data_IF_378191092588
#
_entry.id   IF_378191092588
#
_cell.length_a   1.000
_cell.length_b   1.000
_cell.length_c   1.000
_cell.angle_alpha   90.00
_cell.angle_beta   90.00
_cell.angle_gamma   90.00
#
_symmetry.space_group_name_H-M   'P 1'
#
loop_
_entity.id
_entity.type
_entity.pdbx_description
1 polymer ?
#
# COMPACT_ATOMS: atom_id res chain seq x y z
N UNK A 1 24.30 23.54 -2.33
CA UNK A 1 22.92 22.95 -2.56
C UNK A 1 22.51 21.99 -1.49
N UNK A 2 23.53 21.59 -0.55
CA UNK A 2 22.80 20.61 0.45
C UNK A 2 21.95 21.59 1.73
N UNK A 3 22.49 22.68 1.97
CA UNK A 3 21.72 23.40 2.90
C UNK A 3 20.43 23.57 1.99
N UNK A 4 19.89 23.62 1.06
CA UNK A 4 18.63 24.25 0.80
C UNK A 4 17.52 22.93 1.28
N UNK A 5 18.37 21.74 0.21
CA UNK A 5 17.30 20.68 0.63
C UNK A 5 17.10 20.25 2.25
N UNK A 6 18.46 20.79 2.98
CA UNK A 6 18.30 19.80 4.60
C UNK A 6 16.58 20.96 5.03
N UNK A 7 16.79 22.67 4.30
CA UNK A 7 15.52 23.65 4.78
C UNK A 7 14.14 23.06 4.33
N UNK A 8 14.29 22.49 3.67
CA UNK A 8 12.99 22.01 2.52
C UNK A 8 12.24 20.92 3.36
N UNK A 9 13.21 19.74 3.71
CA UNK A 9 12.99 18.81 4.61
C UNK A 9 12.42 19.29 5.72
N UNK A 10 12.89 20.02 6.71
CA UNK A 10 13.20 20.65 8.14
C UNK A 10 11.32 21.73 7.82
N UNK A 11 11.00 22.34 6.75
CA UNK A 11 9.98 23.24 6.37
C UNK A 11 8.80 22.02 6.18
N UNK A 12 9.22 20.86 4.95
CA UNK A 12 7.95 19.95 4.96
C UNK A 12 7.56 19.15 6.31
N UNK A 13 8.75 18.41 7.24
CA UNK A 13 8.12 18.48 8.63
C UNK A 13 7.30 19.46 9.55
N UNK A 14 7.85 20.79 9.74
CA UNK A 14 6.94 21.85 9.91
C UNK A 14 5.70 21.23 9.52
N UNK A 15 5.56 21.58 7.98
CA UNK A 15 4.09 21.52 7.76
C UNK A 15 3.33 20.60 7.92
N UNK A 16 3.76 19.33 7.64
CA UNK A 16 2.98 18.26 7.69
C UNK A 16 3.15 17.95 9.71
N UNK A 17 3.69 19.01 10.24
CA UNK A 17 3.25 18.74 11.84
C UNK A 17 2.04 19.53 12.39
N UNK A 18 1.78 20.60 11.42
CA UNK A 18 0.94 21.30 11.38
C UNK A 18 -0.35 20.78 11.18
N UNK A 19 -0.69 19.92 9.97
CA UNK A 19 -1.00 20.03 9.50
C UNK A 19 -1.80 18.36 9.67
N UNK A 20 -0.93 17.72 11.14
CA UNK A 20 -1.31 16.46 11.90
C UNK A 20 -1.33 15.38 10.62
N UNK A 21 -0.80 15.45 9.82
CA UNK A 21 -0.49 14.08 8.66
C UNK A 21 -0.48 12.95 9.42
N UNK A 22 -0.03 12.99 10.89
CA UNK A 22 -0.04 11.19 11.40
C UNK A 22 -0.97 10.80 12.14
N UNK A 23 -1.78 11.92 12.28
CA UNK A 23 -3.29 11.75 12.17
C UNK A 23 -4.36 11.04 11.41
N UNK A 24 -3.96 11.90 10.00
CA UNK A 24 -4.22 11.64 8.29
C UNK A 24 -3.75 9.96 8.10
N UNK A 25 -2.76 9.95 8.51
CA UNK A 25 -1.94 8.84 7.89
C UNK A 25 -2.65 7.51 9.18
N UNK A 26 -2.87 8.00 10.20
CA UNK A 26 -3.76 7.00 10.80
C UNK A 26 -5.32 6.29 10.48
N UNK A 27 -5.81 7.12 9.83
CA UNK A 27 -7.00 6.91 9.23
C UNK A 27 -7.11 5.92 8.19
N UNK A 28 -6.23 6.25 7.26
CA UNK A 28 -5.21 6.10 6.04
C UNK A 28 -4.65 3.99 6.53
N UNK A 29 -3.83 4.15 7.73
CA UNK A 29 -4.02 2.55 8.21
C UNK A 29 -4.96 1.84 8.53
N UNK A 30 -5.85 2.28 9.13
CA UNK A 30 -7.10 1.71 9.81
C UNK A 30 -8.25 1.42 8.73
N UNK A 31 -8.50 1.97 7.72
CA UNK A 31 -8.85 1.41 6.41
C UNK A 31 -8.30 0.59 5.25
N UNK A 32 -6.68 0.83 5.23
CA UNK A 32 -5.94 -0.42 5.04
C UNK A 32 -6.12 -1.44 5.44
N UNK A 33 -6.16 -1.68 6.67
CA UNK A 33 -6.59 -3.13 7.73
C UNK A 33 -7.51 -3.49 7.38
N UNK A 34 -8.71 -2.35 7.69
CA UNK A 34 -10.49 -3.52 7.01
C UNK A 34 -10.43 -3.62 6.30
N UNK A 35 -9.41 -3.37 4.83
CA UNK A 35 -9.71 -3.88 3.41
C UNK A 35 -8.56 -5.24 3.19
N UNK A 36 -8.35 -5.69 4.00
CA UNK A 36 -6.94 -6.39 4.33
C UNK A 36 -7.64 -7.53 4.18
N UNK A 37 -8.39 -8.23 4.93
CA UNK A 37 -8.73 -9.75 5.30
C UNK A 37 -9.87 -9.84 4.27
N UNK A 38 -10.94 -8.85 3.79
CA UNK A 38 -11.42 -9.10 2.54
C UNK A 38 -10.91 -9.29 1.14
N UNK A 39 -10.07 -8.40 1.28
CA UNK A 39 -9.57 -8.31 0.01
C UNK A 39 -8.61 -9.77 -0.28
N UNK A 40 -7.69 -10.00 0.53
CA UNK A 40 -7.30 -11.55 0.61
C UNK A 40 -8.46 -12.42 0.33
N UNK A 41 -9.70 -12.63 0.72
CA UNK A 41 -10.52 -14.04 0.84
C UNK A 41 -11.07 -13.56 -0.62
N UNK A 42 -11.56 -11.92 -1.43
CA UNK A 42 -11.99 -12.15 -2.88
C UNK A 42 -10.58 -12.23 -3.58
N UNK A 43 -9.61 -12.08 -3.28
CA UNK A 43 -8.00 -12.47 -4.17
C UNK A 43 -8.07 -14.16 -4.38
N UNK A 44 -8.13 -14.52 -3.09
CA UNK A 44 -8.63 -16.46 -3.45
C UNK A 44 -9.70 -16.45 -3.94
N UNK A 45 -10.94 -16.37 -3.67
CA UNK A 45 -12.12 -16.55 -4.90
C UNK A 45 -11.95 -16.60 -6.13
N UNK A 46 -11.20 -15.03 -6.39
CA UNK A 46 -11.53 -14.91 -7.75
C UNK A 46 -10.26 -16.10 -8.98
N UNK A 47 -9.02 -16.27 -7.77
CA UNK A 47 -8.25 -17.12 -8.19
C UNK A 47 -8.88 -18.49 -8.67
N UNK A 48 -9.92 -19.16 -7.91
CA UNK A 48 -10.63 -19.88 -7.60
C UNK A 48 -11.51 -20.48 -9.03
N UNK A 49 -11.78 -18.96 -9.09
CA UNK A 49 -12.62 -18.89 -10.98
C UNK A 49 -12.53 -18.86 -12.02
N UNK A 50 -10.60 -19.27 -12.34
CA UNK A 50 -9.84 -19.31 -13.01
C UNK A 50 -8.61 -20.67 -13.02
N UNK A 51 -8.67 -21.25 -12.09
CA UNK A 51 -7.64 -22.26 -11.93
C UNK A 51 -8.62 -23.39 -11.13
N UNK A 52 -8.39 -24.67 -11.39
CA UNK A 52 -8.78 -25.48 -11.00
C UNK A 52 -8.70 -25.64 -9.55
N UNK A 53 -9.26 -26.52 -8.22
CA UNK A 53 -8.89 -26.81 -7.21
C UNK A 53 -7.79 -27.44 -6.85
N UNK A 54 -6.94 -28.24 -7.95
CA UNK A 54 -6.07 -29.20 -7.76
C UNK A 54 -4.39 -27.97 -8.19
N UNK A 55 -4.95 -27.08 -9.14
CA UNK A 55 -3.91 -25.97 -9.08
C UNK A 55 -3.82 -25.13 -8.52
N UNK A 56 -4.88 -24.81 -7.39
CA UNK A 56 -5.05 -23.59 -6.13
C UNK A 56 -4.31 -24.20 -4.71
N UNK A 57 -4.53 -25.85 -4.93
CA UNK A 57 -4.14 -26.33 -3.46
C UNK A 57 -2.70 -26.44 -3.54
N UNK A 58 -1.85 -26.77 -5.05
CA UNK A 58 -0.69 -27.13 -5.23
C UNK A 58 -0.03 -25.78 -5.14
N UNK A 59 -0.21 -24.92 -5.45
CA UNK A 59 0.07 -23.19 -5.66
C UNK A 59 0.61 -22.63 -4.12
N UNK A 60 -0.42 -23.38 -3.04
CA UNK A 60 -0.72 -22.59 -2.13
C UNK A 60 0.34 -23.50 -0.86
N UNK A 61 0.47 -25.09 -1.05
CA UNK A 61 0.95 -25.95 -0.72
C UNK A 61 2.74 -25.04 -0.96
N UNK A 62 2.99 -24.78 -1.87
CA UNK A 62 4.46 -24.35 -2.28
C UNK A 62 4.31 -22.82 -1.09
N UNK A 63 3.17 -22.16 -1.30
CA UNK A 63 3.46 -21.11 -0.63
C UNK A 63 3.77 -21.20 0.83
N UNK A 64 2.65 -21.76 1.40
CA UNK A 64 2.83 -22.55 3.17
C UNK A 64 3.48 -23.21 3.24
N UNK A 65 4.51 -23.77 2.37
CA UNK A 65 6.34 -24.17 2.55
C UNK A 65 6.74 -23.00 3.16
N UNK A 66 6.91 -21.69 3.11
CA UNK A 66 7.75 -20.51 3.00
C UNK A 66 7.29 -19.96 4.07
N UNK A 67 5.91 -19.76 4.43
CA UNK A 67 5.17 -19.51 5.66
C UNK A 67 5.28 -19.75 7.19
N UNK A 68 5.51 -18.98 7.99
CA UNK A 68 4.89 -19.57 9.62
C UNK A 68 3.87 -20.22 10.14
N UNK A 69 3.69 -21.45 10.12
CA UNK A 69 2.68 -22.22 10.61
C UNK A 69 0.99 -21.34 10.64
N UNK A 70 0.76 -20.28 11.56
CA UNK A 70 -0.37 -19.90 11.81
C UNK A 70 -0.74 -19.08 10.63
N UNK A 71 0.59 -18.63 10.02
CA UNK A 71 -0.58 -17.85 8.65
C UNK A 71 -0.70 -18.45 7.86
N UNK A 72 -0.08 -20.00 7.13
CA UNK A 72 -0.83 -20.86 6.77
C UNK A 72 -1.99 -21.64 7.08
N UNK A 73 -1.88 -21.77 8.14
CA UNK A 73 -3.49 -22.20 8.89
C UNK A 73 -4.51 -21.50 8.79
N UNK A 74 -4.49 -20.56 8.56
CA UNK A 74 -5.37 -19.01 8.45
C UNK A 74 -5.60 -18.69 6.93
N UNK A 75 -4.52 -19.25 5.80
CA UNK A 75 -5.05 -19.37 4.47
C UNK A 75 -6.15 -20.39 4.30
N UNK A 76 -5.16 -21.36 4.71
CA UNK A 76 -5.76 -22.96 4.45
C UNK A 76 -7.10 -23.64 5.01
N UNK A 77 -7.81 -22.79 5.89
CA UNK A 77 -8.90 -22.76 6.71
C UNK A 77 -10.03 -21.33 6.00
N UNK A 78 -9.33 -20.74 5.35
CA UNK A 78 -10.27 -19.57 4.54
C UNK A 78 -10.07 -20.48 3.26
N UNK A 79 -9.79 -20.71 2.84
CA UNK A 79 -9.76 -22.43 1.32
C UNK A 79 -10.76 -22.74 1.32
N UNK A 80 -10.64 -23.74 2.83
CA UNK A 80 -11.01 -24.87 2.54
C UNK A 80 -12.80 -24.44 2.99
N UNK A 81 -13.04 -23.39 3.51
CA UNK A 81 -14.64 -22.71 4.27
C UNK A 81 -14.85 -22.21 2.30
N UNK A 82 -14.06 -22.04 0.99
CA UNK A 82 -14.22 -21.82 0.20
C UNK A 82 -14.72 -22.96 -0.37
N UNK A 83 -13.84 -23.97 -0.63
CA UNK A 83 -14.02 -25.15 -1.37
C UNK A 83 -15.38 -25.53 -1.39
N UNK A 84 -15.69 -25.93 0.16
CA UNK A 84 -16.81 -26.67 0.76
C UNK A 84 -18.34 -26.22 0.62
N UNK A 85 -17.84 -24.74 0.39
CA UNK A 85 -19.03 -23.67 0.42
C UNK A 85 -20.10 -24.65 -1.17
N UNK A 86 -21.44 -24.86 -0.82
CA UNK A 86 -22.15 -25.06 -2.11
C UNK A 86 -22.02 -23.71 -3.62
N UNK A 87 -22.03 -24.08 -4.17
CA UNK A 87 -22.34 -23.30 -5.20
C UNK A 87 -23.01 -21.56 -5.71
N UNK A 88 -23.86 -21.69 -4.86
CA UNK A 88 -24.74 -20.69 -4.48
C UNK A 88 -24.13 -19.76 -3.33
N UNK A 89 -23.99 -20.29 -2.08
CA UNK A 89 -23.41 -19.50 -1.46
C UNK A 89 -22.06 -18.94 -1.42
N UNK A 90 -21.27 -19.81 -2.41
CA UNK A 90 -19.52 -19.00 -2.54
C UNK A 90 -19.85 -17.90 -3.63
N UNK A 91 -20.89 -17.50 -4.76
CA UNK A 91 -21.15 -16.77 -5.33
C UNK A 91 -21.95 -14.97 -4.43
N UNK A 92 -22.52 -15.59 -3.34
CA UNK A 92 -23.14 -14.65 -2.61
C UNK A 92 -21.77 -14.18 -1.57
N UNK A 93 -20.84 -15.29 -1.10
CA UNK A 93 -19.89 -14.85 0.06
C UNK A 93 -18.49 -14.22 -0.66
N UNK A 94 -18.46 -14.56 -2.33
CA UNK A 94 -17.70 -13.36 -2.73
C UNK A 94 -18.13 -11.73 -3.10
N UNK A 95 -19.22 -12.02 -3.13
CA UNK A 95 -19.82 -10.72 -3.72
C UNK A 95 -19.75 -9.75 -2.46
N UNK A 96 -19.99 -10.17 -0.77
CA UNK A 96 -20.10 -9.82 0.35
C UNK A 96 -18.72 -9.17 0.47
N UNK A 97 -17.75 -10.50 0.32
CA UNK A 97 -16.17 -10.12 0.80
C UNK A 97 -15.37 -8.92 -0.49
N UNK A 98 -16.27 -8.89 -1.57
CA UNK A 98 -15.68 -8.18 -2.25
C UNK A 98 -16.24 -6.49 -2.07
N UNK A 99 -17.15 -6.23 -1.77
CA UNK A 99 -17.87 -5.30 -1.61
C UNK A 99 -17.26 -4.38 -0.12
N UNK A 100 -16.96 -5.49 0.82
CA UNK A 100 -16.43 -5.06 2.62
C UNK A 100 -14.68 -4.39 1.21
N UNK A 101 -14.33 -5.05 1.20
CA UNK A 101 -12.52 -5.00 0.37
C UNK A 101 -12.99 -3.96 -0.09
N UNK A 102 -13.63 -3.75 -1.62
CA UNK A 102 -14.47 -2.10 -2.59
C UNK A 102 -14.34 -1.31 -1.20
N UNK A 103 -15.14 -1.34 -0.03
CA UNK A 103 -15.85 -0.07 0.90
C UNK A 103 -14.27 0.24 1.48
N UNK A 104 -13.54 -0.67 2.40
CA UNK A 104 -12.07 -0.43 2.67
C UNK A 104 -11.51 0.61 2.03
N UNK A 105 -10.86 -0.88 0.39
CA UNK A 105 -9.29 0.48 -0.44
C UNK A 105 -10.07 1.60 -0.43
N UNK A 106 -11.51 2.09 -1.19
CA UNK A 106 -12.01 3.32 -1.23
C UNK A 106 -12.25 4.13 -0.36
N UNK A 107 -12.36 4.03 0.95
CA UNK A 107 -12.30 4.40 2.03
C UNK A 107 -10.87 4.84 2.38
N UNK A 108 -9.76 4.38 2.03
CA UNK A 108 -8.61 4.18 2.45
C UNK A 108 -7.94 5.00 1.32
N UNK A 109 -7.67 5.40 0.25
CA UNK A 109 -8.03 6.13 -1.46
C UNK A 109 -8.44 7.27 -1.09
N UNK A 110 -10.04 7.46 -0.49
CA UNK A 110 -10.84 9.00 -0.30
C UNK A 110 -9.57 9.65 1.03
N UNK A 111 -9.41 8.96 2.09
CA UNK A 111 -8.13 9.25 3.35
C UNK A 111 -6.97 9.32 2.85
N UNK A 112 -6.19 9.03 1.83
CA UNK A 112 -4.93 9.30 1.05
C UNK A 112 -5.10 10.98 0.12
N UNK A 113 -6.16 10.77 -0.35
CA UNK A 113 -6.82 11.74 -0.67
C UNK A 113 -7.35 12.91 -0.04
N UNK A 114 -7.87 13.22 0.92
CA UNK A 114 -7.76 13.86 1.74
C UNK A 114 -6.40 14.61 2.44
N UNK A 115 -5.26 13.19 2.79
CA UNK A 115 -4.25 14.31 3.76
C UNK A 115 -3.70 14.71 2.22
N UNK A 116 -3.44 14.34 0.89
CA UNK A 116 -2.80 14.89 0.45
C UNK A 116 -3.76 16.61 -0.07
N UNK A 117 -5.04 16.58 -0.17
CA UNK A 117 -5.74 17.90 -0.29
C UNK A 117 -4.94 18.44 0.77
N UNK A 118 -5.18 18.07 2.14
CA UNK A 118 -4.26 19.11 3.22
C UNK A 118 -3.19 19.56 2.72
N UNK A 119 -2.11 18.52 2.44
CA UNK A 119 -0.64 19.30 2.17
C UNK A 119 -0.63 20.29 1.04
N UNK A 120 -1.68 19.80 0.08
CA UNK A 120 -1.81 20.73 -1.07
C UNK A 120 -2.15 22.12 -0.78
N UNK A 121 -2.88 22.54 0.39
CA UNK A 121 -3.86 23.31 0.69
C UNK A 121 -4.38 23.61 -0.01
N UNK A 122 -5.84 22.57 -0.47
CA UNK A 122 -7.01 22.36 -0.80
C UNK A 122 -8.10 22.65 -0.24
N UNK A 123 -8.92 23.36 0.19
CA UNK A 123 -10.20 23.64 0.63
C UNK A 123 -11.33 22.63 -0.04
N UNK A 124 -11.44 21.50 0.91
CA UNK A 124 -12.92 20.51 0.75
C UNK A 124 -12.34 19.88 -0.31
N UNK A 125 -13.39 18.62 0.06
CA UNK A 125 -13.22 17.14 -0.88
C UNK A 125 -14.11 17.36 -2.28
N UNK A 126 -13.44 16.29 -3.36
CA UNK A 126 -13.84 16.44 -5.25
C UNK A 126 -15.33 16.31 -4.51
N UNK A 127 -16.23 16.88 -5.52
CA UNK A 127 -17.50 16.29 -5.65
C UNK A 127 -17.57 14.71 -5.31
N UNK A 128 -19.06 14.08 -4.89
CA UNK A 128 -19.38 13.29 -4.31
C UNK A 128 -18.93 12.02 -5.38
N UNK A 129 -19.28 12.14 -6.76
CA UNK A 129 -18.88 11.35 -7.78
C UNK A 129 -17.40 11.49 -8.35
N UNK A 130 -17.24 12.31 -8.60
CA UNK A 130 -15.66 12.62 -9.13
C UNK A 130 -14.53 12.42 -7.91
N UNK A 131 -15.26 12.45 -6.56
CA UNK A 131 -14.35 11.79 -5.61
C UNK A 131 -14.14 10.08 -5.34
N UNK A 132 -15.12 9.52 -5.39
CA UNK A 132 -15.47 7.96 -5.88
C UNK A 132 -15.24 7.51 -6.49
N UNK A 133 -15.09 7.54 -8.09
CA UNK A 133 -14.42 7.36 -9.32
C UNK A 133 -13.34 7.62 -9.25
N UNK A 134 -12.99 8.83 -8.59
CA UNK A 134 -10.88 8.91 -8.34
C UNK A 134 -10.16 8.01 -7.19
N UNK A 135 -11.12 7.94 -6.11
CA UNK A 135 -10.97 6.60 -5.17
C UNK A 135 -10.89 5.00 -5.56
N UNK A 136 -11.61 5.26 -6.53
CA UNK A 136 -11.82 3.74 -7.60
C UNK A 136 -10.55 3.58 -8.41
N UNK A 137 -10.33 4.54 -9.13
CA UNK A 137 -9.13 4.59 -10.40
C UNK A 137 -7.89 4.35 -9.33
N UNK A 138 -7.47 5.21 -8.25
CA UNK A 138 -6.49 5.08 -7.52
C UNK A 138 -6.17 3.32 -7.14
N UNK A 139 -7.19 3.10 -6.35
CA UNK A 139 -7.22 1.55 -6.00
C UNK A 139 -7.13 0.67 -7.32
N UNK A 140 -7.84 0.34 -7.93
CA UNK A 140 -7.47 -0.34 -9.36
C UNK A 140 -5.68 -0.20 -10.28
N UNK A 141 -5.15 1.38 -9.84
CA UNK A 141 -3.94 1.07 -10.57
C UNK A 141 -2.97 0.61 -9.51
N UNK A 142 -3.27 1.32 -8.02
CA UNK A 142 -2.60 0.77 -7.15
C UNK A 142 -2.49 -0.90 -7.25
N UNK A 143 -3.44 -1.37 -7.51
CA UNK A 143 -3.40 -2.96 -7.65
C UNK A 143 -2.94 -3.44 -8.83
N UNK A 144 -2.80 -2.74 -10.10
CA UNK A 144 -2.65 -3.10 -11.20
C UNK A 144 -0.92 -2.87 -11.16
N UNK A 145 -0.87 -1.64 -10.57
CA UNK A 145 1.17 -1.75 -10.21
C UNK A 145 1.64 -2.71 -9.50
N UNK A 146 0.85 -2.88 -8.21
CA UNK A 146 1.53 -3.94 -7.41
C UNK A 146 1.81 -5.49 -7.69
N UNK A 147 0.58 -5.86 -8.94
CA UNK A 147 0.73 -6.89 -9.65
C UNK A 147 1.91 -6.74 -11.00
N UNK A 148 1.82 -6.18 -11.44
CA UNK A 148 3.04 -5.53 -12.63
C UNK A 148 4.84 -5.44 -11.89
N UNK A 149 4.08 -5.29 -11.23
CA UNK A 149 5.71 -4.56 -10.06
C UNK A 149 6.64 -6.00 -9.44
N UNK A 150 5.43 -6.94 -9.21
CA UNK A 150 5.51 -8.09 -8.58
C UNK A 150 6.04 -9.01 -9.53
N UNK A 151 5.58 -9.19 -10.54
CA UNK A 151 5.97 -9.82 -12.06
C UNK A 151 7.17 -9.66 -12.42
N UNK A 152 7.54 -8.51 -12.73
CA UNK A 152 8.85 -7.46 -13.09
C UNK A 152 10.21 -7.82 -12.91
N UNK A 153 9.59 -7.84 -10.79
CA UNK A 153 10.36 -8.55 -10.02
C UNK A 153 11.04 -9.80 -9.55
N UNK A 154 10.08 -10.77 -9.94
CA UNK A 154 9.72 -12.26 -10.12
C UNK A 154 10.64 -12.66 -11.73
N UNK A 155 10.65 -11.76 -12.36
CA UNK A 155 11.04 -12.29 -13.95
C UNK A 155 12.61 -11.54 -13.56
N UNK A 156 13.01 -10.66 -13.31
CA UNK A 156 14.05 -10.16 -13.12
C UNK A 156 15.16 -10.97 -11.95
N UNK A 157 14.26 -11.30 -11.00
CA UNK A 157 14.84 -12.71 -9.76
C UNK A 157 15.51 -13.79 -10.76
N UNK A 158 15.43 -14.22 -11.98
CA UNK A 158 15.78 -15.10 -12.63
C UNK A 158 16.93 -15.13 -13.38
N UNK A 159 17.13 -14.03 -13.18
CA UNK A 159 18.14 -13.48 -13.79
C UNK A 159 19.79 -13.36 -12.82
N UNK A 160 20.45 -14.30 -12.99
CA UNK A 160 21.39 -14.98 -12.14
C UNK A 160 22.40 -13.61 -11.65
N UNK A 161 22.58 -13.27 -10.23
CA UNK A 161 23.92 -12.70 -9.89
C UNK A 161 23.44 -11.81 -9.08
N UNK A 162 24.14 -10.84 -9.04
CA UNK A 162 24.28 -9.26 -8.64
C UNK A 162 23.61 -8.36 -9.14
N UNK A 163 23.35 -8.15 -10.98
CA UNK A 163 22.66 -7.45 -11.60
C UNK A 163 21.17 -7.89 -11.37
N UNK A 164 20.52 -9.21 -11.42
CA UNK A 164 18.68 -8.93 -11.08
C UNK A 164 18.78 -8.96 -9.67
N UNK A 165 19.68 -8.24 -8.91
CA UNK A 165 19.13 -8.36 -7.30
C UNK A 165 19.01 -6.72 -7.83
N UNK A 166 19.91 -5.63 -8.34
CA UNK A 166 20.37 -4.62 -8.50
C UNK A 166 18.91 -4.08 -8.89
N UNK A 167 18.57 -4.67 -10.18
CA UNK A 167 17.68 -3.89 -11.03
C UNK A 167 16.54 -4.09 -10.38
N UNK A 168 15.71 -5.50 -9.63
CA UNK A 168 14.57 -5.32 -9.26
C UNK A 168 14.32 -4.03 -7.84
N UNK A 169 15.99 -4.34 -7.34
CA UNK A 169 15.68 -3.23 -6.52
C UNK A 169 15.26 -1.75 -6.83
N UNK A 170 16.39 -1.59 -8.26
CA UNK A 170 15.60 -0.49 -9.37
C UNK A 170 14.45 -0.15 -9.42
N UNK A 171 13.98 -1.44 -9.44
CA UNK A 171 12.37 -1.16 -10.22
C UNK A 171 11.73 -1.20 -9.15
N UNK A 172 11.79 -1.74 -8.28
CA UNK A 172 10.96 -1.70 -6.59
C UNK A 172 11.15 0.54 -6.38
N UNK A 173 12.23 0.78 -6.43
CA UNK A 173 12.58 2.47 -5.93
C UNK A 173 12.04 3.12 -7.48
N UNK A 174 11.71 2.70 -8.66
CA UNK A 174 11.60 3.28 -9.67
C UNK A 174 9.72 3.33 -9.47
N UNK A 175 9.14 2.52 -9.74
CA UNK A 175 7.75 1.78 -9.29
C UNK A 175 7.34 2.65 -7.83
N UNK A 176 7.81 2.92 -7.10
CA UNK A 176 7.32 3.99 -5.93
C UNK A 176 7.29 4.75 -6.13
N UNK A 177 8.52 5.65 -6.74
CA UNK A 177 8.66 7.07 -7.19
C UNK A 177 7.53 6.88 -8.15
N UNK A 178 7.31 6.50 -8.94
CA UNK A 178 6.50 6.38 -9.95
C UNK A 178 4.92 6.87 -10.04
N UNK A 179 4.57 5.98 -8.55
CA UNK A 179 3.52 5.76 -7.81
C UNK A 179 2.79 6.89 -6.86
N UNK A 180 3.76 7.44 -6.33
CA UNK A 180 3.38 8.72 -5.66
C UNK A 180 3.87 9.58 -6.53
N UNK A 181 4.37 9.87 -7.72
CA UNK A 181 4.15 10.80 -8.38
C UNK A 181 3.01 11.11 -8.97
N UNK A 182 2.36 9.97 -9.92
CA UNK A 182 0.67 9.61 -10.00
C UNK A 182 0.24 10.51 -8.99
N UNK A 183 0.16 9.83 -7.78
CA UNK A 183 -0.57 10.36 -6.63
C UNK A 183 -0.64 11.84 -6.20
N UNK A 184 0.35 12.27 -6.28
CA UNK A 184 0.99 13.85 -6.19
C UNK A 184 0.04 14.69 -7.39
N UNK A 185 0.49 14.06 -8.82
CA UNK A 185 -0.32 14.80 -9.32
C UNK A 185 -2.07 14.78 -9.78
N UNK A 186 -2.45 13.72 -9.40
CA UNK A 186 -4.17 13.46 -9.67
C UNK A 186 -4.70 12.46 -8.52
N UNK A 187 -4.46 12.78 -7.40
CA UNK A 187 -5.04 12.37 -6.25
C UNK A 187 -5.92 13.37 -5.63
N UNK A 188 -5.02 14.48 -5.13
CA UNK A 188 -5.20 15.70 -4.98
C UNK A 188 -6.08 16.20 -5.94
N UNK A 189 -7.38 17.42 -5.14
CA UNK A 189 -8.02 18.30 -5.83
C UNK A 189 -6.99 20.01 -6.70
N UNK A 190 -6.17 19.57 -6.29
CA UNK A 190 -5.03 20.66 -6.61
C UNK A 190 -5.29 21.46 -8.03
N UNK A 191 -4.48 22.04 -8.46
CA UNK A 191 -4.21 22.46 -9.91
C UNK A 191 -2.65 21.81 -9.83
N UNK A 192 -2.61 20.56 -10.95
CA UNK A 192 -1.42 19.87 -11.12
C UNK A 192 0.14 20.08 -10.86
N UNK A 193 0.64 20.15 -9.82
CA UNK A 193 1.97 20.92 -9.27
C UNK A 193 2.62 20.25 -10.94
N UNK A 194 3.37 21.15 -10.77
CA UNK A 194 4.77 20.60 -12.31
C UNK A 194 5.58 19.81 -12.13
N UNK A 195 6.00 19.20 -12.71
CA UNK A 195 6.66 17.73 -12.65
C UNK A 195 8.50 17.83 -11.71
N UNK A 196 8.61 18.77 -11.95
CA UNK A 196 9.76 19.23 -11.17
C UNK A 196 9.78 19.48 -9.67
N UNK A 197 8.52 19.93 -9.45
CA UNK A 197 8.21 19.75 -7.71
C UNK A 197 7.77 18.56 -7.40
N UNK A 198 7.18 17.76 -8.19
CA UNK A 198 6.42 16.15 -8.00
C UNK A 198 8.15 15.05 -7.59
N UNK A 199 8.99 14.59 -8.50
CA UNK A 199 9.84 14.05 -8.67
C UNK A 199 10.92 14.35 -7.44
N UNK A 200 11.05 15.53 -6.42
CA UNK A 200 11.68 15.46 -5.28
C UNK A 200 11.12 15.05 -4.36
N UNK A 201 9.84 15.12 -4.19
CA UNK A 201 8.84 14.28 -3.20
C UNK A 201 8.75 12.86 -3.63
N UNK A 202 8.56 13.10 -4.84
CA UNK A 202 8.35 11.40 -4.84
C UNK A 202 9.46 10.42 -4.69
N UNK A 203 10.58 11.27 -4.85
CA UNK A 203 11.92 10.17 -5.10
C UNK A 203 12.38 10.36 -3.45
N UNK A 204 12.13 11.37 -2.68
CA UNK A 204 12.15 11.13 -0.82
C UNK A 204 11.03 10.02 -0.69
N UNK A 205 10.16 10.17 -0.89
CA UNK A 205 8.95 8.97 -0.42
C UNK A 205 9.84 7.78 -0.76
N UNK A 206 9.79 7.54 -1.85
CA UNK A 206 10.27 5.97 -2.30
C UNK A 206 11.68 5.38 -1.14
N UNK A 207 12.86 6.41 -1.65
CA UNK A 207 13.73 6.18 -0.60
C UNK A 207 13.41 5.91 0.70
N UNK A 208 12.50 6.78 1.23
CA UNK A 208 12.53 6.57 2.85
C UNK A 208 11.47 5.13 2.98
N UNK A 209 10.44 5.23 2.13
CA UNK A 209 9.63 3.96 2.39
C UNK A 209 10.44 2.76 2.05
N UNK A 210 11.50 2.60 1.12
CA UNK A 210 12.33 1.25 1.28
C UNK A 210 13.00 1.38 2.70
N UNK A 211 13.29 2.25 3.27
CA UNK A 211 14.22 2.10 4.17
C UNK A 211 13.12 1.56 5.46
N UNK A 212 11.85 2.02 5.60
CA UNK A 212 11.19 1.66 6.29
C UNK A 212 11.01 0.78 6.64
N UNK A 213 10.57 -0.15 5.31
CA UNK A 213 10.23 -1.33 4.78
C UNK A 213 11.40 -2.05 5.40
N UNK A 214 12.32 -1.90 5.01
CA UNK A 214 13.81 -2.87 5.16
C UNK A 214 13.75 -3.21 6.75
N UNK A 215 13.89 -1.69 7.07
CA UNK A 215 13.81 -1.68 8.91
C UNK A 215 12.77 -2.20 9.43
N UNK A 216 11.74 -2.16 8.80
CA UNK A 216 10.02 -3.11 9.27
C UNK A 216 10.49 -4.40 9.22
N UNK A 217 11.09 -4.96 8.16
CA UNK A 217 11.45 -6.27 7.65
C UNK A 217 12.76 -6.93 8.49
N UNK A 218 13.02 -6.36 9.17
CA UNK A 218 14.74 -5.66 10.08
C UNK A 218 13.61 -6.33 11.55
N UNK A 219 12.92 -5.91 11.74
CA UNK A 219 11.97 -5.88 12.94
C UNK A 219 11.29 -7.00 13.38
N UNK A 220 10.64 -7.33 12.34
CA UNK A 220 9.91 -8.93 12.08
C UNK A 220 10.39 -9.64 12.13
N UNK A 221 11.55 -9.87 11.50
CA UNK A 221 12.59 -10.93 11.44
C UNK A 221 13.07 -11.16 13.03
N UNK A 222 12.68 -10.23 13.83
CA UNK A 222 13.64 -10.25 15.45
C UNK A 222 12.52 -10.52 15.92
N UNK A 223 11.07 -10.45 15.64
CA UNK A 223 9.76 -10.60 16.60
C UNK A 223 9.76 -11.70 16.94
N UNK A 224 10.63 -12.67 16.94
CA UNK A 224 9.97 -14.24 17.49
C UNK A 224 9.75 -14.02 19.24
N UNK A 225 9.97 -13.10 19.94
CA UNK A 225 10.21 -13.25 21.36
C UNK A 225 8.90 -12.60 21.78
N UNK A 226 8.65 -11.36 21.27
CA UNK A 226 6.88 -10.97 20.94
C UNK A 226 5.67 -11.79 20.64
N UNK A 227 6.18 -12.60 19.95
CA UNK A 227 4.73 -13.79 19.37
C UNK A 227 4.58 -14.50 20.34
N UNK A 228 5.09 -14.69 21.02
CA UNK A 228 5.35 -15.88 22.34
C UNK A 228 4.30 -15.24 23.24
N UNK A 229 4.21 -13.86 23.52
CA UNK A 229 3.20 -13.54 24.40
C UNK A 229 1.72 -13.12 23.88
N UNK A 230 2.00 -12.39 22.83
CA UNK A 230 1.15 -11.41 22.33
C UNK A 230 0.15 -12.20 20.61
N UNK A 231 0.86 -13.17 20.22
CA UNK A 231 0.21 -13.89 18.75
C UNK A 231 0.05 -13.36 18.06
N UNK A 232 -1.29 -13.70 17.51
CA UNK A 232 -2.06 -13.00 16.39
C UNK A 232 -1.81 -11.42 16.24
N UNK A 233 -2.33 -10.88 17.71
CA UNK A 233 -2.86 -9.57 17.85
C UNK A 233 -1.15 -8.52 17.74
N UNK A 234 -0.04 -8.96 18.27
CA UNK A 234 1.51 -8.69 17.74
C UNK A 234 1.20 -8.30 16.50
N UNK A 235 0.61 -9.12 15.49
CA UNK A 235 1.27 -8.84 13.93
C UNK A 235 0.34 -7.90 13.36
N UNK A 236 -0.94 -8.02 13.85
CA UNK A 236 -2.24 -6.72 13.52
C UNK A 236 -1.40 -5.67 13.79
N UNK A 237 -0.66 -5.07 15.60
CA UNK A 237 -0.10 -4.16 15.69
C UNK A 237 1.34 -3.91 15.00
N UNK A 238 2.08 -4.54 14.04
CA UNK A 238 2.81 -4.66 13.82
C UNK A 238 2.84 -3.79 12.22
N UNK A 239 1.46 -4.81 11.75
CA UNK A 239 1.17 -4.40 10.06
C UNK A 239 0.49 -3.06 10.58
N UNK A 240 -0.30 -2.70 11.04
CA UNK A 240 -1.20 -1.53 11.15
C UNK A 240 0.15 0.19 11.22
N UNK A 241 1.08 -0.07 12.16
CA UNK A 241 2.08 0.42 12.25
C UNK A 241 3.05 0.49 10.75
N UNK A 242 3.14 -0.47 10.02
CA UNK A 242 3.96 -0.04 8.95
C UNK A 242 2.60 0.66 7.78
N UNK A 243 1.32 0.33 7.60
CA UNK A 243 0.71 1.28 6.69
C UNK A 243 0.59 2.29 7.21
N UNK A 244 0.54 2.80 8.62
CA UNK A 244 0.86 4.17 9.07
C UNK A 244 1.91 4.67 8.86
N UNK A 245 2.66 3.91 9.14
CA UNK A 245 4.56 4.73 8.43
C UNK A 245 4.45 4.98 6.97
N UNK A 246 3.92 4.37 5.98
CA UNK A 246 3.91 4.07 4.73
C UNK A 246 2.76 5.44 4.17
N UNK A 247 1.53 5.34 4.60
CA UNK A 247 0.83 6.52 4.62
C UNK A 247 1.43 8.31 5.21
N UNK A 248 2.28 7.86 6.21
CA UNK A 248 3.12 8.99 6.78
C UNK A 248 3.99 9.75 5.82
N UNK A 249 4.82 8.74 5.27
CA UNK A 249 5.98 9.13 4.39
C UNK A 249 5.40 9.51 3.09
N UNK A 250 4.23 9.06 2.94
CA UNK A 250 3.78 9.65 1.39
C UNK A 250 2.99 10.72 1.71
N UNK A 251 2.22 11.55 2.59
CA UNK A 251 1.75 12.74 2.86
C UNK A 251 3.24 13.92 2.89
N UNK A 252 4.10 13.16 3.92
CA UNK A 252 5.20 13.86 4.18
C UNK A 252 5.58 14.10 2.45
N UNK A 253 6.36 13.05 1.51
CA UNK A 253 6.64 13.44 0.48
C UNK A 253 5.57 14.69 -0.39
N UNK A 254 4.21 14.63 -0.01
CA UNK A 254 3.38 14.89 -0.26
C UNK A 254 3.55 16.79 -0.22
N UNK A 255 3.89 17.41 1.36
CA UNK A 255 4.24 18.25 1.64
C UNK A 255 5.54 18.96 1.02
N UNK A 256 6.73 18.07 0.83
CA UNK A 256 7.65 18.51 0.19
C UNK A 256 7.65 19.00 -1.73
N UNK A 257 6.33 18.23 -1.98
CA UNK A 257 5.60 18.46 -3.46
C UNK A 257 5.61 19.85 -3.41
N UNK A 258 4.04 20.23 -2.28
CA UNK A 258 3.45 21.36 -2.51
C UNK A 258 4.67 22.61 -2.19
N UNK A 259 5.49 22.54 -1.20
CA UNK A 259 5.90 23.50 -0.74
C UNK A 259 6.51 23.96 -1.89
N UNK A 260 7.57 22.78 -2.35
CA UNK A 260 8.24 23.38 -3.79
C UNK A 260 7.44 24.33 -5.05
N UNK A 261 6.30 23.48 -5.18
CA UNK A 261 5.54 24.09 -6.33
C UNK A 261 4.66 25.48 -5.91
N UNK A 262 4.86 25.90 -4.32
CA UNK A 262 4.86 27.12 -4.37
C UNK A 262 5.83 28.10 -4.14
N UNK A 263 7.03 27.99 -4.61
CA UNK A 263 8.36 28.46 -4.26
C UNK A 263 8.68 28.80 -6.08
N UNK A 264 7.84 28.18 -7.11
CA UNK A 264 8.21 27.90 -8.55
C UNK A 264 7.37 29.19 -8.89
#
# INVERSE_FOLDING_TARGET
MPRRVLADLKAAWQAGSADNIGIVAAGIAHYALLALVPALGSLVLAYGLFADAATVASHITLISAQLPPSAAELITDQLESVAQGSSGAQGAGLLVALAIALFGARNGARSLMTGLNIAFGVDGPRGFLGGNLMALAITAAGIAGLVLTAAASAALANIAGMFGSIASFLLLLGAAALAAGLLYRFASHAPAPAWAAIWPGACFFAVTWLAATAAFGFYAANFGSYNATYGALGAVVALITWFWATGFLLLLGGELTALRNRRS
#
